data_IF_679772540526
#
_entry.id   IF_679772540526
#
_cell.length_a   1.000
_cell.length_b   1.000
_cell.length_c   1.000
_cell.angle_alpha   90.00
_cell.angle_beta   90.00
_cell.angle_gamma   90.00
#
_symmetry.space_group_name_H-M   'P 1'
#
loop_
_entity.id
_entity.type
_entity.pdbx_description
1 polymer ?
#
# COMPACT_ATOMS: atom_id res chain seq x y z
N UNK A 1 5.10 -9.75 -17.71
CA UNK A 1 6.39 -8.41 -17.05
C UNK A 1 6.30 -7.07 -17.22
N UNK A 2 6.35 -6.85 -15.97
CA UNK A 2 6.09 -5.43 -15.64
C UNK A 2 6.83 -4.52 -16.13
N UNK A 3 6.45 -2.99 -16.70
CA UNK A 3 6.69 -1.98 -17.41
C UNK A 3 8.35 -1.99 -17.39
N UNK A 4 9.15 -1.74 -18.35
CA UNK A 4 10.75 -1.69 -18.72
C UNK A 4 11.70 -3.32 -17.99
N UNK A 5 10.67 -4.45 -18.43
CA UNK A 5 11.52 -5.26 -17.74
C UNK A 5 12.06 -5.69 -16.48
N UNK A 6 11.27 -5.01 -15.45
CA UNK A 6 11.32 -5.12 -14.06
C UNK A 6 10.26 -5.58 -14.00
N UNK A 7 9.68 -6.48 -12.83
CA UNK A 7 8.77 -6.93 -11.45
C UNK A 7 8.83 -6.53 -10.43
N UNK A 8 7.20 -5.37 -10.40
CA UNK A 8 7.49 -4.43 -8.47
C UNK A 8 6.64 -5.63 -8.11
N UNK A 9 6.38 -5.60 -6.44
CA UNK A 9 6.17 -6.31 -5.42
C UNK A 9 5.54 -5.15 -4.56
N UNK A 10 4.62 -4.79 -3.64
CA UNK A 10 3.97 -4.31 -2.55
C UNK A 10 4.05 -5.12 -1.30
N UNK A 11 4.38 -4.95 -0.41
CA UNK A 11 3.99 -5.55 0.72
C UNK A 11 3.70 -4.52 2.07
N UNK A 12 2.61 -5.18 2.18
CA UNK A 12 1.99 -4.46 3.78
C UNK A 12 2.88 -4.90 4.59
N UNK A 13 3.49 -4.08 5.87
CA UNK A 13 4.29 -4.01 6.87
C UNK A 13 4.19 -3.50 7.90
N UNK A 14 4.86 -3.14 9.07
CA UNK A 14 4.62 -2.91 10.37
C UNK A 14 6.11 -2.13 10.72
N UNK A 15 6.36 -0.70 11.04
CA UNK A 15 7.66 -0.14 11.65
C UNK A 15 7.96 -0.25 12.81
N UNK A 16 9.14 0.08 13.30
CA UNK A 16 9.68 -0.31 14.53
C UNK A 16 8.56 0.90 15.59
N UNK A 17 8.45 1.63 15.12
CA UNK A 17 7.09 2.60 16.05
C UNK A 17 5.63 2.15 15.70
N UNK A 18 5.58 1.24 15.34
CA UNK A 18 4.27 0.47 15.71
C UNK A 18 2.84 1.34 14.68
N UNK A 19 3.57 1.48 13.61
CA UNK A 19 2.94 2.08 12.41
C UNK A 19 2.95 1.63 10.80
N UNK A 20 1.65 0.90 10.36
CA UNK A 20 1.63 0.48 8.89
C UNK A 20 2.34 0.87 7.88
N UNK A 21 2.88 0.75 6.95
CA UNK A 21 3.76 1.00 5.76
C UNK A 21 3.54 0.26 4.52
N UNK A 22 3.83 0.39 3.47
CA UNK A 22 4.01 -0.21 2.61
C UNK A 22 5.50 -0.41 2.26
N UNK A 23 5.87 -1.30 1.63
CA UNK A 23 7.35 -1.44 0.91
C UNK A 23 7.18 -1.60 -0.11
N UNK A 24 8.08 -1.25 -1.21
CA UNK A 24 8.71 -1.24 -2.52
C UNK A 24 9.72 -2.08 -2.86
N UNK A 25 9.42 -3.18 -3.54
CA UNK A 25 10.93 -4.21 -4.03
C UNK A 25 10.46 -4.01 -5.48
N UNK A 26 11.89 -4.27 -6.23
CA UNK A 26 11.70 -4.71 -7.86
C UNK A 26 12.92 -5.36 -8.11
N UNK A 27 12.16 -6.37 -8.92
CA UNK A 27 12.88 -7.64 -9.36
C UNK A 27 13.50 -7.18 -10.92
N UNK A 28 14.39 -8.12 -11.45
CA UNK A 28 14.08 -8.51 -13.04
C UNK A 28 13.95 -10.30 -13.01
N UNK A 29 14.01 -11.02 -12.11
CA UNK A 29 14.01 -12.43 -12.43
C UNK A 29 12.84 -13.02 -11.60
N UNK A 30 12.13 -12.08 -10.94
CA UNK A 30 11.58 -12.93 -9.81
C UNK A 30 11.66 -13.34 -8.48
N UNK A 31 13.13 -14.13 -8.63
CA UNK A 31 13.76 -14.66 -7.33
C UNK A 31 14.58 -13.24 -6.24
N UNK A 32 15.14 -12.55 -7.06
CA UNK A 32 16.34 -11.75 -6.33
C UNK A 32 15.08 -10.35 -6.25
N UNK A 33 14.85 -9.92 -4.94
CA UNK A 33 14.46 -8.90 -5.21
C UNK A 33 14.94 -7.90 -3.99
N UNK A 34 14.76 -6.72 -4.76
CA UNK A 34 16.26 -5.31 -3.92
C UNK A 34 14.57 -3.98 -3.52
N UNK A 35 15.26 -4.11 -2.74
CA UNK A 35 14.17 -2.96 -1.52
C UNK A 35 14.48 -1.63 -2.56
N UNK A 36 13.65 -1.13 -2.62
CA UNK A 36 13.02 0.37 -3.39
C UNK A 36 13.17 1.27 -2.40
N UNK A 37 11.52 1.80 -1.75
CA UNK A 37 11.52 2.96 -1.11
C UNK A 37 10.32 2.23 0.17
N UNK A 38 9.69 3.01 0.82
CA UNK A 38 8.58 2.94 1.88
C UNK A 38 7.57 4.03 0.84
N UNK A 39 6.63 3.65 0.09
CA UNK A 39 5.95 4.88 -0.72
C UNK A 39 4.73 5.49 0.00
N UNK A 40 4.15 4.70 0.79
CA UNK A 40 3.57 5.17 1.76
C UNK A 40 3.27 4.40 3.57
N UNK A 41 2.84 5.26 4.04
CA UNK A 41 3.65 4.75 5.69
C UNK A 41 3.24 5.71 6.69
N UNK A 42 3.04 5.58 8.08
CA UNK A 42 3.78 6.25 9.25
C UNK A 42 1.99 7.34 9.45
N UNK A 43 1.24 7.37 8.64
CA UNK A 43 0.05 7.70 9.39
C UNK A 43 -0.75 7.58 10.44
N UNK A 44 -1.15 8.32 10.96
CA UNK A 44 -1.45 8.22 12.61
C UNK A 44 -3.20 7.55 12.10
N UNK A 45 -3.45 7.16 13.12
CA UNK A 45 -5.04 6.29 13.24
C UNK A 45 -5.20 5.22 12.19
N UNK A 46 -4.19 5.00 11.26
CA UNK A 46 -4.17 3.58 10.10
C UNK A 46 -3.92 2.27 10.45
N UNK A 47 -3.97 2.33 11.76
CA UNK A 47 -3.54 1.08 12.41
C UNK A 47 -2.16 0.92 12.40
N UNK A 48 -1.62 -0.50 12.99
CA UNK A 48 0.18 -0.78 13.03
C UNK A 48 0.01 -1.55 12.01
N UNK A 49 -0.72 -2.32 10.86
CA UNK A 49 -0.34 -3.20 10.13
C UNK A 49 -1.40 -2.86 9.13
N UNK A 50 -1.03 -3.16 7.38
CA UNK A 50 -1.91 -2.88 6.66
C UNK A 50 -1.17 -3.86 5.84
N UNK A 51 -2.24 -4.87 5.76
CA UNK A 51 -2.85 -6.22 5.11
C UNK A 51 -3.13 -6.31 3.64
N UNK A 52 -2.98 -7.30 2.80
CA UNK A 52 -3.40 -7.38 1.10
C UNK A 52 -3.32 -5.96 0.36
N UNK A 53 -2.23 -5.40 0.47
CA UNK A 53 -2.04 -4.36 -0.15
C UNK A 53 -2.10 -4.72 -1.59
N UNK A 54 -2.63 -3.87 -2.51
CA UNK A 54 -2.86 -4.20 -4.09
C UNK A 54 -3.20 -2.80 -4.90
N UNK A 55 -2.77 -2.87 -5.87
CA UNK A 55 -2.20 -1.51 -6.82
C UNK A 55 -3.20 -1.70 -8.29
N UNK A 56 -3.60 -0.54 -8.69
CA UNK A 56 -4.24 -0.92 -9.68
C UNK A 56 -3.96 0.68 -10.45
N UNK A 57 -4.71 1.02 -11.32
CA UNK A 57 -4.79 2.25 -12.72
C UNK A 57 -6.16 2.23 -12.30
N UNK A 58 -6.99 3.56 -11.89
CA UNK A 58 -8.30 4.58 -12.42
C UNK A 58 -7.80 5.52 -13.36
N UNK A 59 -8.56 5.62 -14.60
CA UNK A 59 -7.97 6.25 -15.59
C UNK A 59 -6.19 6.72 -15.50
N UNK A 60 -6.78 8.13 -15.33
CA UNK A 60 -4.68 8.85 -14.76
C UNK A 60 -4.08 8.47 -13.10
N UNK A 61 -5.06 8.03 -12.69
CA UNK A 61 -4.93 7.90 -11.13
C UNK A 61 -4.27 6.24 -10.69
N UNK A 62 -2.85 6.17 -10.05
CA UNK A 62 -2.52 5.26 -9.58
C UNK A 62 -3.24 4.79 -8.20
N UNK A 63 -4.31 4.14 -7.84
CA UNK A 63 -4.62 3.25 -6.81
C UNK A 63 -4.01 2.49 -5.45
N UNK A 64 -4.02 2.67 -4.36
CA UNK A 64 -3.56 1.80 -3.56
C UNK A 64 -4.96 1.38 -2.73
N UNK A 65 -4.74 -0.12 -3.13
CA UNK A 65 -5.99 -0.64 -2.02
C UNK A 65 -5.15 -1.43 -1.00
N UNK A 66 -5.74 -1.14 0.68
CA UNK A 66 -5.06 -2.04 1.42
C UNK A 66 -6.72 -2.16 2.67
N UNK A 67 -5.80 -3.10 3.49
CA UNK A 67 -6.85 -3.47 4.49
C UNK A 67 -5.90 -2.87 6.13
N UNK A 68 -6.85 -2.20 6.54
CA UNK A 68 -5.51 -1.22 7.12
C UNK A 68 -6.33 -2.02 8.78
N UNK A 69 -5.68 -2.51 10.20
CA UNK A 69 -5.65 -2.88 11.31
C UNK A 69 -6.95 -1.95 11.63
N UNK A 70 -6.98 -0.71 11.83
CA UNK A 70 -7.46 -0.16 12.34
C UNK A 70 -9.18 -0.07 11.56
N UNK A 71 -9.16 -0.85 10.78
CA UNK A 71 -10.79 -1.06 9.98
C UNK A 71 -11.23 -2.16 10.60
N UNK A 72 -10.58 -2.95 10.95
CA UNK A 72 -11.10 -3.84 12.07
C UNK A 72 -11.47 -3.46 12.97
N UNK A 73 -11.00 -2.23 13.77
CA UNK A 73 -12.00 -1.67 15.14
C UNK A 73 -13.14 -1.38 14.87
N UNK A 74 -13.38 -1.16 13.38
CA UNK A 74 -14.25 -0.13 12.66
C UNK A 74 -15.69 -1.26 12.30
N UNK A 75 -15.04 -2.44 11.91
CA UNK A 75 -15.86 -3.77 11.58
C UNK A 75 -16.76 -4.24 13.05
N UNK A 76 -15.98 -4.26 14.43
CA UNK A 76 -16.90 -4.59 15.83
C UNK A 76 -17.85 -3.66 16.02
N UNK A 77 -18.33 -2.48 15.02
CA UNK A 77 -19.09 -1.19 15.17
C UNK A 77 -20.00 -1.45 14.19
N UNK A 78 -20.14 -2.50 13.18
CA UNK A 78 -21.23 -2.07 11.63
C UNK A 78 -21.57 -4.10 11.66
N UNK A 79 -22.67 -3.75 11.62
CA UNK A 79 -23.97 -5.10 11.88
C UNK A 79 -24.06 -5.43 10.40
N UNK A 80 -23.66 -5.29 9.03
CA UNK A 80 -23.17 -5.53 7.79
C UNK A 80 -22.07 -4.82 7.08
N UNK A 81 -22.06 -5.27 5.87
CA UNK A 81 -21.40 -4.54 5.04
C UNK A 81 -19.91 -5.10 4.88
N UNK A 82 -19.06 -4.20 3.79
CA UNK A 82 -17.45 -4.15 3.77
C UNK A 82 -16.88 -3.17 4.46
N UNK A 83 -15.97 -3.14 4.95
CA UNK A 83 -15.06 -1.51 4.76
C UNK A 83 -13.91 -2.08 3.39
N UNK A 84 -14.22 -0.97 2.85
CA UNK A 84 -13.34 -0.45 1.96
C UNK A 84 -12.77 0.66 2.05
N UNK A 85 -11.15 0.30 2.52
CA UNK A 85 -10.84 1.86 2.41
C UNK A 85 -9.65 1.92 0.91
N UNK A 86 -10.70 3.01 0.68
CA UNK A 86 -9.77 3.54 -0.85
C UNK A 86 -9.39 4.70 -0.46
N UNK A 87 -7.91 5.10 -0.35
CA UNK A 87 -6.84 6.10 -0.42
C UNK A 87 -7.00 6.17 -1.73
N UNK A 88 -7.72 7.55 -2.41
CA UNK A 88 -7.10 7.98 -3.71
C UNK A 88 -5.78 9.01 -3.58
N UNK A 89 -5.53 8.59 -4.49
CA UNK A 89 -4.31 9.80 -4.57
C UNK A 89 -4.28 11.02 -4.21
N UNK A 90 -4.05 11.45 -3.34
CA UNK A 90 -4.32 12.90 -2.97
C UNK A 90 -2.68 13.36 -3.61
N UNK A 91 -2.66 13.86 -5.10
CA UNK A 91 -1.66 13.84 -5.44
C UNK A 91 -0.05 14.73 -5.24
N UNK A 92 0.34 14.83 -3.57
CA UNK A 92 0.93 15.62 -3.48
C UNK A 92 1.64 14.82 -1.96
N UNK A 93 1.32 13.39 -1.39
CA UNK A 93 2.15 13.34 -0.33
C UNK A 93 2.22 11.54 0.06
N UNK A 94 1.85 10.37 -1.32
CA UNK A 94 1.48 9.04 -1.04
C UNK A 94 2.64 8.37 -1.93
N UNK A 95 3.12 9.03 -2.97
CA UNK A 95 3.89 8.55 -4.27
C UNK A 95 4.75 9.28 -4.45
N UNK A 96 5.86 9.14 -4.11
CA UNK A 96 7.14 9.90 -5.02
C UNK A 96 6.40 10.40 -6.63
N UNK A 97 6.35 11.18 -7.25
CA UNK A 97 5.91 11.36 -8.73
C UNK A 97 7.39 10.43 -9.57
N UNK A 98 6.79 9.74 -9.94
CA UNK A 98 7.83 8.63 -11.30
C UNK A 98 8.21 7.77 -10.00
N UNK A 99 7.01 6.85 -9.84
CA UNK A 99 6.98 5.32 -9.60
C UNK A 99 6.93 4.75 -11.11
N UNK A 100 7.33 5.69 -12.28
CA UNK A 100 6.94 5.24 -13.46
C UNK A 100 7.91 6.14 -14.06
#
# INVERSE_FOLDING_TARGET
MGKNGACYMVFGARTKDYKGCILLYKSKDLHNWEFVSVPAGELDNMGYMWECPDTFKLGNKDVLLLSPSAALKLSYKIDKGNIVTILPDRGDRYFSKNIY
#
